data_IF_906805903326
#
_entry.id   IF_906805903326
#
_cell.length_a   1.000
_cell.length_b   1.000
_cell.length_c   1.000
_cell.angle_alpha   90.00
_cell.angle_beta   90.00
_cell.angle_gamma   90.00
#
_symmetry.space_group_name_H-M   'P 1'
#
loop_
_entity.id
_entity.type
_entity.pdbx_description
1 polymer ?
#
# COMPACT_ATOMS: atom_id res chain seq x y z
N UNK A 1 11.60 -2.75 17.81
CA UNK A 1 10.50 -3.11 16.59
C UNK A 1 8.68 -2.53 17.05
N UNK A 2 8.62 -1.46 15.27
CA UNK A 2 7.92 -0.58 15.47
C UNK A 2 6.81 -1.88 15.43
N UNK A 3 5.36 -0.90 16.49
CA UNK A 3 3.95 -1.98 16.48
C UNK A 3 3.38 -0.98 15.04
N UNK A 4 3.29 -1.68 14.38
CA UNK A 4 2.46 -0.79 13.08
C UNK A 4 2.05 -2.29 12.55
N UNK A 5 0.55 -1.86 12.33
CA UNK A 5 -0.40 -2.80 11.72
C UNK A 5 -0.07 -2.89 10.47
N UNK A 6 0.25 -4.44 10.06
CA UNK A 6 0.49 -4.58 8.76
C UNK A 6 0.32 -5.77 8.32
N UNK A 7 -0.55 -6.69 7.39
CA UNK A 7 -0.57 -7.52 6.78
C UNK A 7 0.74 -8.43 7.04
N UNK A 8 0.48 -9.89 7.55
CA UNK A 8 1.91 -10.85 8.14
C UNK A 8 2.48 -10.61 6.71
N UNK A 9 3.76 -10.35 7.05
CA UNK A 9 4.83 -10.14 5.70
C UNK A 9 5.78 -11.02 5.82
N UNK A 10 6.52 -11.56 4.70
CA UNK A 10 7.66 -12.22 4.76
C UNK A 10 8.76 -12.19 3.42
N UNK A 11 9.79 -12.03 3.67
CA UNK A 11 11.03 -12.11 1.97
C UNK A 11 11.52 -13.38 2.42
N UNK A 12 11.57 -14.17 1.17
CA UNK A 12 12.31 -15.34 0.77
C UNK A 12 13.46 -15.26 -0.18
N UNK A 13 14.94 -14.91 0.20
CA UNK A 13 15.81 -15.28 -0.73
C UNK A 13 16.17 -16.99 -0.87
N UNK A 14 16.57 -16.80 -2.46
CA UNK A 14 17.27 -17.82 -3.08
C UNK A 14 16.17 -18.81 -2.70
N UNK A 15 16.80 -20.29 -3.33
CA UNK A 15 16.12 -21.36 -3.54
C UNK A 15 15.46 -22.24 -2.44
N UNK A 16 16.48 -22.31 -1.69
CA UNK A 16 16.41 -22.95 -0.32
C UNK A 16 15.04 -22.05 0.62
N UNK A 17 15.03 -20.59 0.94
CA UNK A 17 14.13 -20.00 1.32
C UNK A 17 12.54 -19.70 0.61
N UNK A 18 12.92 -20.31 -0.63
CA UNK A 18 11.55 -20.62 -1.72
C UNK A 18 10.78 -21.39 -1.10
N UNK A 19 11.39 -22.38 -0.93
CA UNK A 19 11.04 -23.73 -0.90
C UNK A 19 9.55 -24.07 0.41
N UNK A 20 10.27 -23.21 1.41
CA UNK A 20 9.63 -22.94 2.45
C UNK A 20 8.30 -22.04 2.66
N UNK A 21 7.82 -21.28 1.06
CA UNK A 21 6.73 -20.19 1.28
C UNK A 21 5.51 -21.03 1.66
N UNK A 22 4.99 -22.12 1.25
CA UNK A 22 3.71 -23.09 1.45
C UNK A 22 3.76 -23.60 2.93
N UNK A 23 4.88 -23.71 3.60
CA UNK A 23 4.98 -24.02 5.00
C UNK A 23 4.40 -22.57 5.68
N UNK A 24 4.68 -21.25 5.51
CA UNK A 24 4.39 -20.16 6.22
C UNK A 24 3.63 -19.94 5.19
N UNK A 25 2.68 -19.99 4.08
CA UNK A 25 1.38 -18.82 3.93
C UNK A 25 0.74 -20.12 3.24
N UNK A 26 -0.39 -20.32 3.81
CA UNK A 26 -1.10 -21.20 2.52
C UNK A 26 -2.07 -20.50 1.86
N UNK A 27 -2.21 -20.62 0.34
CA UNK A 27 -3.26 -20.41 -0.76
C UNK A 27 -4.27 -19.55 -0.18
N UNK A 28 -5.14 -18.71 -0.60
CA UNK A 28 -4.62 -17.83 -1.00
C UNK A 28 -3.53 -16.57 -0.60
N UNK A 29 -2.63 -15.89 -1.37
CA UNK A 29 -1.87 -14.81 -0.64
C UNK A 29 -1.14 -13.98 -1.87
N UNK A 30 -0.58 -12.85 -1.44
CA UNK A 30 -0.09 -11.95 -2.37
C UNK A 30 1.23 -12.04 -2.54
N UNK A 31 1.66 -12.01 -3.91
CA UNK A 31 3.49 -12.09 -4.35
C UNK A 31 3.52 -11.22 -4.81
N UNK A 32 4.58 -10.09 -4.44
CA UNK A 32 4.77 -9.08 -5.06
C UNK A 32 6.32 -9.19 -5.68
N UNK A 33 6.57 -8.76 -6.68
CA UNK A 33 8.13 -8.02 -7.18
C UNK A 33 8.71 -6.89 -7.00
N UNK A 34 9.98 -7.44 -5.95
CA UNK A 34 10.27 -6.33 -4.69
C UNK A 34 10.90 -5.23 -5.46
N UNK A 35 11.35 -4.99 -6.83
CA UNK A 35 11.86 -4.30 -7.36
C UNK A 35 11.57 -4.01 -8.97
N UNK A 36 11.56 -3.14 -9.54
CA UNK A 36 11.44 -2.82 -11.15
C UNK A 36 9.62 -2.90 -11.44
N UNK A 37 9.07 -3.02 -10.27
CA UNK A 37 7.55 -2.99 -10.41
C UNK A 37 7.22 -1.86 -9.87
N UNK A 38 5.75 -0.97 -10.45
CA UNK A 38 5.30 -0.12 -9.67
C UNK A 38 3.68 0.32 -9.93
N UNK A 39 2.50 0.84 -9.71
CA UNK A 39 1.39 1.18 -10.42
C UNK A 39 0.67 -0.69 -10.00
N UNK A 40 0.92 -0.99 -9.60
CA UNK A 40 0.01 -2.78 -8.90
C UNK A 40 0.89 -3.69 -10.31
N UNK A 41 1.75 -3.35 -11.23
CA UNK A 41 2.61 -4.44 -11.70
C UNK A 41 3.46 -4.79 -10.85
N UNK A 42 3.48 -6.48 -10.76
CA UNK A 42 3.93 -7.25 -10.12
C UNK A 42 3.68 -7.64 -8.87
N UNK A 43 1.99 -7.83 -8.44
CA UNK A 43 1.68 -7.94 -7.35
C UNK A 43 0.80 -8.97 -8.29
N UNK A 44 0.48 -10.11 -7.19
CA UNK A 44 0.60 -11.20 -7.96
C UNK A 44 -0.16 -11.50 -6.53
N UNK A 45 -1.67 -12.42 -7.42
CA UNK A 45 -2.99 -13.58 -6.07
C UNK A 45 -2.40 -14.72 -6.28
N UNK A 46 -1.89 -15.80 -5.43
CA UNK A 46 -1.12 -16.93 -5.60
C UNK A 46 -2.46 -17.55 -4.73
N UNK A 47 -2.83 -18.32 -6.00
CA UNK A 47 -4.33 -19.35 -5.36
C UNK A 47 -4.05 -20.85 -5.42
N UNK A 48 -2.96 -21.28 -5.90
CA UNK A 48 -1.82 -22.45 -6.10
C UNK A 48 -0.71 -22.81 -6.50
N UNK A 49 -0.35 -24.02 -6.54
CA UNK A 49 1.31 -24.19 -6.86
C UNK A 49 1.49 -23.61 -7.85
N UNK A 50 1.00 -23.83 -9.15
CA UNK A 50 1.40 -23.12 -10.59
C UNK A 50 1.38 -22.18 -10.30
N UNK A 51 0.67 -21.26 -10.27
CA UNK A 51 0.48 -19.40 -9.90
C UNK A 51 2.01 -19.54 -9.18
N UNK A 52 2.46 -20.23 -8.06
CA UNK A 52 3.78 -19.68 -7.29
C UNK A 52 4.75 -20.22 -8.41
N UNK A 53 4.97 -20.90 -9.17
CA UNK A 53 5.85 -21.09 -9.79
C UNK A 53 6.17 -20.35 -10.41
N UNK A 54 5.28 -19.87 -11.12
CA UNK A 54 5.41 -18.67 -12.50
C UNK A 54 5.81 -17.31 -11.79
N UNK A 55 4.81 -17.11 -10.21
CA UNK A 55 5.66 -16.12 -9.85
C UNK A 55 7.13 -16.36 -9.50
N UNK A 56 7.88 -16.98 -9.32
CA UNK A 56 8.93 -17.46 -8.67
C UNK A 56 10.13 -17.65 -9.63
N UNK A 57 9.88 -17.99 -11.29
CA UNK A 57 10.35 -17.41 -12.19
C UNK A 57 10.99 -16.22 -12.39
N UNK A 58 9.75 -15.11 -12.24
CA UNK A 58 10.39 -14.08 -12.71
C UNK A 58 10.64 -13.06 -11.44
N UNK A 59 10.94 -13.42 -10.20
CA UNK A 59 12.17 -12.85 -9.30
C UNK A 59 12.86 -13.74 -8.65
N UNK A 60 14.03 -13.20 -8.41
CA UNK A 60 15.36 -13.80 -7.34
C UNK A 60 14.89 -14.00 -5.81
N UNK A 61 14.05 -12.75 -5.19
CA UNK A 61 13.51 -12.38 -3.97
C UNK A 61 12.40 -12.54 -3.85
N UNK A 62 11.71 -13.33 -2.89
CA UNK A 62 9.77 -13.81 -3.20
C UNK A 62 9.49 -12.63 -2.31
N UNK A 63 8.64 -11.48 -1.91
CA UNK A 63 7.49 -10.65 -1.35
C UNK A 63 6.84 -11.47 -1.48
N UNK A 64 5.95 -12.38 -0.08
CA UNK A 64 5.01 -12.96 0.29
C UNK A 64 4.14 -12.14 1.59
N UNK A 65 2.75 -11.81 1.21
CA UNK A 65 2.23 -11.12 2.24
C UNK A 65 0.78 -12.04 2.14
N UNK A 66 0.07 -12.02 3.43
CA UNK A 66 -1.32 -12.55 3.59
C UNK A 66 -2.25 -11.88 2.85
N UNK A 67 -2.89 -12.59 1.76
CA UNK A 67 -3.90 -12.11 1.61
C UNK A 67 -5.18 -11.41 2.50
N UNK A 68 -5.86 -10.15 2.27
CA UNK A 68 -6.77 -9.66 2.83
C UNK A 68 -7.49 -9.12 1.99
N UNK A 69 -8.67 -9.87 2.01
CA UNK A 69 -10.04 -9.62 0.70
C UNK A 69 -10.90 -8.40 1.00
N UNK A 70 -10.33 -7.52 0.03
CA UNK A 70 -10.90 -6.05 0.37
C UNK A 70 -11.31 -5.28 -0.92
N UNK A 71 -12.07 -4.48 -0.79
CA UNK A 71 -12.50 -4.37 -2.37
C UNK A 71 -12.08 -2.70 -2.47
N UNK A 72 -11.85 -2.56 -1.45
CA UNK A 72 -11.12 -0.74 -1.56
C UNK A 72 -10.05 -0.53 -0.21
N UNK A 73 -9.35 0.47 -0.96
CA UNK A 73 -7.96 1.02 0.30
C UNK A 73 -8.05 2.81 0.56
N UNK A 74 -7.48 2.68 1.69
CA UNK A 74 -7.84 4.65 2.12
C UNK A 74 -5.98 4.94 1.38
N UNK A 75 -5.97 5.57 0.68
CA UNK A 75 -4.46 6.49 0.27
C UNK A 75 -4.44 7.67 1.60
N UNK A 76 -3.89 7.50 2.31
CA UNK A 76 -3.20 8.95 3.15
C UNK A 76 -1.70 9.31 2.79
N UNK A 77 -2.14 10.57 2.54
CA UNK A 77 -0.64 11.33 2.27
C UNK A 77 -0.29 12.14 3.53
N UNK A 78 0.97 12.09 4.08
CA UNK A 78 1.58 12.69 4.92
C UNK A 78 2.94 13.53 4.96
N UNK A 79 2.70 14.38 4.70
CA UNK A 79 3.91 15.52 5.09
C UNK A 79 4.30 16.56 6.01
N UNK A 80 5.61 16.57 6.50
CA UNK A 80 6.03 17.09 7.43
C UNK A 80 4.84 15.86 9.14
N UNK A 81 4.69 16.69 9.62
CA UNK A 81 4.16 16.12 10.67
C UNK A 81 2.57 16.53 10.84
N UNK A 82 1.63 16.13 9.69
CA UNK A 82 0.24 16.10 9.58
C UNK A 82 -0.29 15.30 8.33
N UNK A 83 -1.10 14.85 8.29
CA UNK A 83 -1.87 14.76 7.30
C UNK A 83 -2.65 15.71 6.24
N UNK A 84 -2.05 15.64 4.78
CA UNK A 84 -2.84 17.29 4.31
C UNK A 84 -3.75 15.99 3.19
N UNK A 85 -3.90 15.16 3.13
CA UNK A 85 -5.21 14.44 2.41
C UNK A 85 -5.31 13.03 2.53
N UNK A 86 -6.78 12.70 2.09
CA UNK A 86 -6.73 10.81 2.31
C UNK A 86 -8.17 10.70 1.16
N UNK A 87 -8.09 9.93 0.92
CA UNK A 87 -9.39 9.42 -0.31
C UNK A 87 -9.34 7.98 -0.01
N UNK A 88 -10.66 6.90 -0.32
CA UNK A 88 -10.47 6.18 -0.76
C UNK A 88 -10.02 5.77 -2.31
N UNK A 89 -9.55 4.45 -2.79
CA UNK A 89 -9.55 4.04 -3.67
C UNK A 89 -10.42 2.75 -3.54
N UNK A 90 -11.37 2.46 -4.83
CA UNK A 90 -12.18 1.03 -5.04
C UNK A 90 -11.87 0.70 -5.89
N UNK A 91 -11.39 -0.59 -5.62
CA UNK A 91 -11.25 -1.88 -6.77
C UNK A 91 -12.21 -2.17 -7.97
N UNK A 92 -12.06 -2.02 -9.58
CA UNK A 92 -13.01 -2.61 -10.61
C UNK A 92 -13.34 -3.93 -9.92
N UNK A 93 -14.86 -4.08 -10.57
CA UNK A 93 -15.16 -5.69 -9.98
C UNK A 93 -14.19 -6.76 -10.98
N UNK A 94 -14.36 -7.64 -10.00
CA UNK A 94 -13.25 -8.43 -10.21
C UNK A 94 -12.34 -8.27 -10.24
N UNK A 95 -11.42 -7.21 -9.49
CA UNK A 95 -9.86 -6.70 -9.73
C UNK A 95 -9.57 -6.83 -8.38
N UNK A 96 -8.44 -7.07 -7.30
CA UNK A 96 -8.11 -7.36 -5.99
C UNK A 96 -7.12 -5.98 -5.38
N UNK A 97 -6.78 -5.20 -6.35
CA UNK A 97 -5.74 -4.08 -6.97
C UNK A 97 -7.04 -3.18 -6.78
N UNK A 98 -6.69 -2.02 -6.21
CA UNK A 98 -7.26 -0.70 -5.95
C UNK A 98 -6.99 0.58 -6.65
N UNK A 99 -5.70 0.07 -7.06
CA UNK A 99 -4.96 1.04 -8.02
C UNK A 99 -5.48 1.82 -9.19
N UNK A 100 -5.47 3.11 -9.16
CA UNK A 100 -5.60 3.95 -10.25
C UNK A 100 -5.76 3.61 -11.59
N UNK A 101 -4.64 3.00 -11.98
CA UNK A 101 -3.49 2.66 -12.73
C UNK A 101 -4.23 1.12 -13.36
N UNK A 102 -4.76 0.47 -12.45
CA UNK A 102 -5.58 -0.80 -12.99
C UNK A 102 -7.23 -0.57 -13.38
N UNK A 103 -7.67 0.59 -13.49
CA UNK A 103 -9.03 0.92 -13.25
C UNK A 103 -10.03 1.17 -12.25
N UNK A 104 -8.86 1.01 -11.44
CA UNK A 104 -9.87 1.18 -10.03
C UNK A 104 -10.21 3.26 -9.91
N UNK A 105 -10.85 3.67 -9.20
CA UNK A 105 -12.00 4.42 -9.19
C UNK A 105 -11.72 5.05 -7.60
N UNK A 106 -12.09 7.02 -7.54
CA UNK A 106 -11.34 7.30 -6.62
C UNK A 106 -13.06 7.73 -5.71
N UNK A 107 -12.64 8.27 -4.35
CA UNK A 107 -14.03 8.95 -4.11
C UNK A 107 -13.29 9.69 -2.88
N UNK A 108 -13.80 11.18 -2.55
CA UNK A 108 -13.76 11.73 -1.72
C UNK A 108 -14.06 11.77 -0.34
N UNK A 109 -15.14 10.86 -0.18
CA UNK A 109 -16.15 10.96 1.21
C UNK A 109 -15.05 10.74 2.21
N UNK A 110 -15.94 10.81 3.58
CA UNK A 110 -14.92 11.34 4.54
C UNK A 110 -13.83 9.49 5.26
N UNK A 111 -12.99 10.31 5.59
CA UNK A 111 -12.31 9.14 5.60
C UNK A 111 -12.11 8.91 7.14
N UNK A 112 -12.02 7.40 8.16
CA UNK A 112 -12.38 7.08 9.63
C UNK A 112 -10.78 7.63 9.93
N UNK A 113 -11.19 8.52 11.16
CA UNK A 113 -9.98 9.25 11.93
C UNK A 113 -8.96 8.03 12.32
N UNK A 114 -9.22 6.52 12.48
CA UNK A 114 -8.29 5.86 12.92
C UNK A 114 -7.47 5.47 11.77
N UNK A 115 -8.02 5.73 10.56
CA UNK A 115 -7.17 5.28 9.45
C UNK A 115 -6.14 6.21 9.05
N UNK A 116 -6.46 7.39 9.86
CA UNK A 116 -5.56 8.72 9.36
C UNK A 116 -4.62 9.07 10.69
N UNK A 117 -4.83 8.38 12.11
CA UNK A 117 -3.75 8.25 13.08
C UNK A 117 -2.81 7.16 12.94
N UNK A 118 -3.41 5.85 12.11
CA UNK A 118 -2.48 4.76 11.47
C UNK A 118 -1.58 5.38 10.96
N UNK A 119 -1.99 5.85 9.69
CA UNK A 119 -0.91 6.35 8.52
C UNK A 119 0.02 7.66 8.96
N UNK A 120 -0.65 8.48 10.24
CA UNK A 120 0.62 9.55 10.99
C UNK A 120 1.33 9.25 11.64
N UNK A 121 1.23 7.54 12.23
CA UNK A 121 1.66 6.99 13.50
C UNK A 121 2.54 6.26 12.92
N UNK A 122 2.43 5.58 11.66
CA UNK A 122 3.21 5.21 10.41
C UNK A 122 4.77 5.86 10.19
N UNK A 123 4.34 7.16 9.15
CA UNK A 123 4.94 7.89 8.85
C UNK A 123 6.16 8.21 10.21
N UNK A 124 5.53 8.67 11.63
CA UNK A 124 6.16 9.60 12.17
C UNK A 124 7.11 8.44 13.12
N UNK A 125 6.77 7.06 12.98
CA UNK A 125 7.67 5.79 13.81
C UNK A 125 8.57 5.76 12.03
N UNK A 126 8.45 5.96 11.09
CA UNK A 126 9.69 5.75 10.05
C UNK A 126 10.38 6.69 10.07
N UNK A 127 9.68 8.03 10.17
CA UNK A 127 10.76 9.01 9.97
C UNK A 127 11.08 9.44 8.60
N UNK A 128 9.32 9.17 8.23
CA UNK A 128 9.13 9.75 6.63
C UNK A 128 8.42 11.31 6.28
N UNK A 129 9.05 12.01 5.94
CA UNK A 129 8.58 13.47 5.58
C UNK A 129 7.84 13.71 4.63
N UNK A 130 7.77 12.91 3.64
CA UNK A 130 6.77 12.80 2.57
C UNK A 130 6.42 11.33 2.04
N UNK A 131 5.28 11.03 2.44
CA UNK A 131 5.08 9.92 1.84
C UNK A 131 2.91 9.43 1.66
N UNK A 132 2.73 9.02 0.79
CA UNK A 132 1.93 8.58 0.65
C UNK A 132 1.24 6.69 0.99
N UNK A 133 0.83 6.54 2.21
CA UNK A 133 0.22 5.27 2.69
C UNK A 133 -1.07 4.67 2.59
N UNK A 134 -1.07 3.51 2.07
CA UNK A 134 -2.23 2.74 1.45
C UNK A 134 -2.44 2.10 3.11
N UNK A 135 -3.94 2.66 3.15
CA UNK A 135 -4.23 1.80 4.62
C UNK A 135 -6.08 0.71 4.15
N UNK A 136 -6.19 -0.58 4.45
CA UNK A 136 -7.43 -0.91 4.25
C UNK A 136 -7.85 -1.56 5.39
N UNK A 137 -9.50 -1.94 5.50
CA UNK A 137 -9.96 -2.33 6.96
C UNK A 137 -10.46 -3.89 6.52
N UNK A 138 -10.42 -4.75 7.44
CA UNK A 138 -10.11 -5.98 7.20
C UNK A 138 -10.29 -6.62 8.68
N UNK A 139 -11.45 -7.20 9.18
CA UNK A 139 -11.89 -8.43 9.74
C UNK A 139 -12.27 -6.52 11.24
N UNK A 140 -12.70 -6.16 11.00
CA UNK A 140 -12.58 -4.47 11.79
C UNK A 140 -11.38 -3.66 12.15
N UNK A 141 -10.48 -4.47 11.67
CA UNK A 141 -9.12 -3.62 11.81
C UNK A 141 -8.83 -2.87 10.88
N UNK A 142 -7.34 -1.77 11.36
CA UNK A 142 -6.97 -0.85 9.97
C UNK A 142 -5.40 -1.79 9.71
N UNK A 143 -5.20 -1.66 8.61
CA UNK A 143 -3.87 -2.45 8.43
C UNK A 143 -3.18 -1.62 7.41
N UNK A 144 -1.53 -1.25 7.24
CA UNK A 144 -0.93 -0.43 6.54
C UNK A 144 -0.35 -2.02 5.13
N UNK A 145 -0.69 -1.16 4.08
CA UNK A 145 -0.52 -2.21 2.90
C UNK A 145 1.18 -2.21 2.10
N UNK A 146 0.90 -0.79 2.29
CA UNK A 146 2.20 0.25 1.68
C UNK A 146 2.59 1.00 1.72
N UNK A 147 3.70 1.70 1.51
CA UNK A 147 4.22 3.21 1.62
C UNK A 147 4.95 4.01 0.12
N UNK A 148 4.34 4.66 0.18
CA UNK A 148 5.14 5.09 -1.20
C UNK A 148 5.68 6.95 -1.08
N UNK A 149 7.03 6.95 -1.23
CA UNK A 149 7.90 8.28 -1.39
C UNK A 149 7.34 9.04 -2.51
N UNK A 150 6.56 7.79 -3.75
CA UNK A 150 6.57 8.52 -4.99
C UNK A 150 5.28 8.28 -5.39
N UNK A 151 4.13 8.89 -4.92
CA UNK A 151 2.58 8.61 -5.05
C UNK A 151 2.35 9.69 -6.05
N UNK A 152 1.09 8.99 -7.13
CA UNK A 152 0.46 9.89 -7.89
C UNK A 152 -0.26 11.26 -7.11
N UNK A 153 -0.61 11.89 -7.91
CA UNK A 153 -1.17 13.46 -7.72
C UNK A 153 -2.48 13.82 -7.60
N UNK A 154 -3.48 12.19 -8.48
CA UNK A 154 -4.20 12.51 -9.06
C UNK A 154 -5.80 12.82 -8.02
N UNK A 155 -5.36 12.36 -6.32
CA UNK A 155 -6.43 12.39 -5.41
C UNK A 155 -6.56 13.90 -5.08
N UNK A 156 -5.27 14.84 -5.21
CA UNK A 156 -5.21 16.34 -5.09
C UNK A 156 -5.59 16.85 -5.90
N UNK A 157 -5.46 16.14 -7.26
CA UNK A 157 -6.32 17.27 -8.37
C UNK A 157 -7.91 17.05 -8.41
N UNK A 158 -8.35 15.67 -8.21
CA UNK A 158 -10.24 15.36 -8.58
C UNK A 158 -10.60 16.48 -7.15
N UNK A 159 -9.42 16.52 -5.57
CA UNK A 159 -9.57 17.43 -4.59
C UNK A 159 -9.77 18.73 -4.94
N UNK A 160 -9.40 19.27 -6.14
CA UNK A 160 -9.18 20.78 -6.45
C UNK A 160 -7.53 21.23 -5.53
N UNK A 161 -7.13 20.63 -5.09
CA UNK A 161 -5.72 20.77 -4.28
C UNK A 161 -4.96 20.65 -5.32
N UNK A 162 -4.33 22.04 -5.50
CA UNK A 162 -2.63 22.35 -5.29
C UNK A 162 -1.73 21.98 -5.27
N UNK A 163 -1.22 20.61 -5.37
CA UNK A 163 -0.04 19.83 -4.94
C UNK A 163 1.21 21.12 -4.62
N UNK A 164 1.78 21.83 -5.75
CA UNK A 164 2.83 22.94 -5.64
C UNK A 164 2.52 23.77 -4.88
N UNK A 165 1.29 24.56 -4.77
CA UNK A 165 0.83 25.48 -3.57
C UNK A 165 1.01 24.83 -2.30
N UNK A 166 0.75 23.80 -1.95
CA UNK A 166 0.66 22.99 -0.93
C UNK A 166 2.11 22.82 -0.22
N UNK A 167 2.90 22.47 -1.06
CA UNK A 167 4.61 22.38 -0.46
C UNK A 167 4.84 23.89 -0.04
N UNK A 168 4.74 24.85 -1.52
CA UNK A 168 5.19 26.64 -0.82
C UNK A 168 4.65 26.69 -0.05
N UNK A 169 3.61 26.34 0.71
CA UNK A 169 3.07 26.95 1.89
C UNK A 169 3.30 26.26 2.72
N UNK A 170 3.35 24.63 3.13
CA UNK A 170 3.88 24.22 3.47
C UNK A 170 5.76 24.58 4.42
N UNK A 171 6.42 24.70 3.46
CA UNK A 171 8.01 25.27 3.65
C UNK A 171 7.79 26.70 3.88
N UNK A 172 6.93 27.81 3.54
CA UNK A 172 6.78 29.04 4.41
C UNK A 172 6.68 28.95 5.34
N UNK A 173 5.82 27.87 5.68
CA UNK A 173 5.61 27.73 7.07
C UNK A 173 6.14 27.21 8.19
N UNK A 174 7.73 26.46 7.93
CA UNK A 174 8.59 25.72 8.23
C UNK A 174 7.76 24.44 8.74
N UNK A 175 6.49 23.71 8.18
CA UNK A 175 5.65 22.60 8.80
C UNK A 175 6.83 21.35 8.22
N UNK A 176 7.88 21.64 7.06
CA UNK A 176 8.49 20.74 6.76
C UNK A 176 10.13 20.83 6.80
#
# INVERSE_FOLDING_TARGET
MLNISHPRTRVFYGKRQKKMITEHFKPPFVAKIPRGSAMGRGVYLIRNQGELNDYLSLTDVAYIQEYLPVDRDIRVVVIGRRVVHAYWRIAPQNEFRSNLAQGGSLCLDAVPQEALELALNTALSCRWDDVGIDICRHAGRYYVFEANMKYGKEGFRQAGINYSQLMETMIQNEDI
#
